data_IF_608534161345
#
_entry.id   IF_608534161345
#
_cell.length_a   1.000
_cell.length_b   1.000
_cell.length_c   1.000
_cell.angle_alpha   90.00
_cell.angle_beta   90.00
_cell.angle_gamma   90.00
#
_symmetry.space_group_name_H-M   'P 1'
#
loop_
_entity.id
_entity.type
_entity.pdbx_description
1 polymer ?
#
# COMPACT_ATOMS: atom_id res chain seq x y z
N UNK A 1 19.20 -20.26 -16.05
CA UNK A 1 17.97 -20.39 -15.14
C UNK A 1 18.75 -20.09 -13.40
N UNK A 2 18.57 -18.92 -13.05
CA UNK A 2 18.98 -18.74 -11.65
C UNK A 2 18.47 -20.16 -10.40
N UNK A 3 19.80 -20.18 -9.35
CA UNK A 3 18.99 -20.99 -8.44
C UNK A 3 17.46 -21.12 -7.57
N UNK A 4 17.38 -19.68 -7.42
CA UNK A 4 15.67 -18.98 -7.10
C UNK A 4 14.91 -19.78 -7.65
N UNK A 5 14.64 -19.36 -9.48
CA UNK A 5 13.90 -19.71 -10.59
C UNK A 5 13.62 -21.09 -10.25
N UNK A 6 15.03 -22.22 -10.28
CA UNK A 6 14.77 -23.77 -9.69
C UNK A 6 14.21 -24.14 -8.80
N UNK A 7 14.31 -23.30 -7.27
CA UNK A 7 13.42 -23.69 -6.48
C UNK A 7 12.04 -23.14 -6.61
N UNK A 8 11.42 -22.45 -7.13
CA UNK A 8 10.46 -21.72 -7.07
C UNK A 8 9.84 -22.85 -8.31
N UNK A 9 10.54 -23.51 -9.45
CA UNK A 9 9.97 -24.83 -10.29
C UNK A 9 9.55 -26.04 -9.75
N UNK A 10 10.69 -26.25 -8.27
CA UNK A 10 10.24 -27.34 -7.48
C UNK A 10 9.18 -26.83 -6.68
N UNK A 11 9.04 -25.93 -5.80
CA UNK A 11 7.78 -25.34 -4.96
C UNK A 11 6.49 -25.59 -5.55
N UNK A 12 6.71 -25.40 -6.81
CA UNK A 12 5.09 -25.60 -8.03
C UNK A 12 4.80 -26.75 -8.26
N UNK A 13 5.46 -27.49 -8.38
CA UNK A 13 5.93 -29.13 -8.52
C UNK A 13 5.05 -29.82 -7.56
N UNK A 14 5.98 -29.48 -6.44
CA UNK A 14 5.55 -29.68 -4.82
C UNK A 14 3.90 -29.52 -4.51
N UNK A 15 3.31 -28.35 -5.15
CA UNK A 15 2.01 -27.94 -4.84
C UNK A 15 0.86 -29.14 -5.59
N UNK A 16 1.39 -28.76 -6.90
CA UNK A 16 0.52 -29.73 -7.91
C UNK A 16 0.24 -30.95 -7.89
N UNK A 17 1.28 -31.87 -7.01
CA UNK A 17 0.98 -33.03 -6.07
C UNK A 17 1.06 -32.84 -4.54
N UNK A 18 0.51 -32.40 -3.79
CA UNK A 18 0.30 -32.41 -1.97
C UNK A 18 0.87 -34.33 -1.96
N UNK A 19 2.02 -34.73 -1.30
CA UNK A 19 1.93 -36.23 -0.91
C UNK A 19 1.21 -36.13 0.55
N UNK A 20 0.01 -37.16 0.01
CA UNK A 20 -1.06 -37.35 0.87
C UNK A 20 -0.41 -38.14 2.33
N UNK A 21 -0.45 -37.81 3.82
CA UNK A 21 0.17 -38.44 4.84
C UNK A 21 -0.75 -39.28 5.68
N UNK A 22 -0.31 -40.18 5.68
CA UNK A 22 -1.23 -42.10 6.13
C UNK A 22 -2.42 -41.40 7.33
N UNK A 23 -3.37 -41.77 7.54
CA UNK A 23 -4.39 -41.05 8.12
C UNK A 23 -4.04 -41.61 9.75
N UNK A 24 -3.41 -42.64 9.76
CA UNK A 24 -3.69 -42.35 10.97
C UNK A 24 -1.88 -42.04 12.20
N UNK A 25 -1.10 -41.96 10.97
CA UNK A 25 0.13 -40.38 11.10
C UNK A 25 -0.84 -39.33 11.71
N UNK A 26 -1.56 -38.51 10.47
CA UNK A 26 -2.75 -37.92 11.14
C UNK A 26 -3.17 -37.34 12.13
N UNK A 27 -3.99 -38.61 12.37
CA UNK A 27 -4.76 -38.33 13.62
C UNK A 27 -4.04 -38.66 14.63
N UNK A 28 -2.75 -38.93 14.71
CA UNK A 28 -1.79 -38.80 15.88
C UNK A 28 -1.12 -37.19 15.78
N UNK A 29 -0.77 -36.71 15.04
CA UNK A 29 -0.48 -35.78 15.07
C UNK A 29 -1.24 -34.50 15.67
N UNK A 30 -2.80 -35.25 15.13
CA UNK A 30 -4.22 -34.45 15.57
C UNK A 30 -4.27 -34.20 17.42
N UNK A 31 -4.09 -35.47 17.49
CA UNK A 31 -4.30 -35.38 19.20
C UNK A 31 -2.89 -35.18 19.57
N UNK A 32 -1.69 -34.76 19.34
CA UNK A 32 -0.74 -34.20 20.35
C UNK A 32 -0.45 -32.77 20.02
N UNK A 33 -1.10 -32.20 18.96
CA UNK A 33 -1.60 -30.77 18.69
C UNK A 33 -2.47 -30.17 19.41
N UNK A 34 -3.94 -30.96 19.87
CA UNK A 34 -4.92 -30.62 21.14
C UNK A 34 -4.04 -31.24 22.27
N UNK A 35 -3.14 -31.56 22.60
CA UNK A 35 -2.86 -31.95 23.96
C UNK A 35 -1.99 -30.44 24.14
N UNK A 36 -1.11 -30.45 23.11
CA UNK A 36 -0.60 -28.93 22.94
C UNK A 36 -1.06 -27.90 23.27
N UNK A 37 -1.95 -27.29 22.59
CA UNK A 37 -2.80 -26.43 22.65
C UNK A 37 -2.60 -25.88 24.19
N UNK A 38 -2.66 -24.46 24.00
CA UNK A 38 -2.54 -23.58 25.44
C UNK A 38 -4.08 -23.72 25.42
N UNK A 39 -4.46 -24.04 26.38
CA UNK A 39 -5.75 -23.38 27.12
C UNK A 39 -5.64 -21.81 26.96
N UNK A 40 -5.67 -21.23 26.70
CA UNK A 40 -6.05 -19.72 26.83
C UNK A 40 -7.12 -19.86 27.71
N UNK A 41 -7.31 -19.19 28.77
CA UNK A 41 -8.17 -18.93 29.36
C UNK A 41 -8.81 -18.06 28.53
N UNK A 42 -10.39 -18.64 28.45
CA UNK A 42 -11.64 -17.85 27.87
C UNK A 42 -11.77 -17.06 28.10
N UNK A 43 -10.82 -15.66 27.76
CA UNK A 43 -11.00 -14.16 28.72
C UNK A 43 -12.15 -13.74 28.40
N UNK A 44 -13.60 -14.13 28.34
CA UNK A 44 -14.84 -13.23 27.72
C UNK A 44 -14.57 -11.67 27.75
N UNK A 45 -14.00 -11.58 26.39
CA UNK A 45 -13.33 -9.66 25.86
C UNK A 45 -14.51 -9.70 26.03
N UNK A 46 -15.13 -8.47 26.86
CA UNK A 46 -16.12 -7.75 27.03
C UNK A 46 -16.11 -6.79 25.25
N UNK A 47 -17.09 -6.86 24.57
CA UNK A 47 -16.74 -6.59 23.45
C UNK A 47 -15.88 -4.86 23.25
N UNK A 48 -15.15 -4.71 22.80
CA UNK A 48 -14.18 -3.59 23.04
C UNK A 48 -15.63 -3.05 21.94
N UNK A 49 -16.05 -1.59 22.70
CA UNK A 49 -16.56 -0.70 21.33
C UNK A 49 -15.69 -0.25 21.03
N UNK A 50 -15.12 -1.19 19.72
CA UNK A 50 -14.75 -0.58 18.55
C UNK A 50 -15.04 1.30 17.80
N UNK A 51 -14.40 1.66 17.90
CA UNK A 51 -14.59 3.25 17.43
C UNK A 51 -14.69 2.87 15.66
N UNK A 52 -15.74 4.05 15.33
CA UNK A 52 -16.00 4.25 14.01
C UNK A 52 -14.29 3.92 12.96
N UNK A 53 -13.24 4.36 13.06
CA UNK A 53 -12.39 3.65 12.74
C UNK A 53 -12.20 2.95 12.21
N UNK A 54 -12.18 2.17 13.62
CA UNK A 54 -11.41 1.00 13.96
C UNK A 54 -12.81 -0.59 13.14
N UNK A 55 -13.96 -0.11 12.95
CA UNK A 55 -14.73 -0.94 12.08
C UNK A 55 -14.50 -0.72 10.25
N UNK A 56 -14.51 0.48 10.39
CA UNK A 56 -14.17 0.74 8.58
C UNK A 56 -13.03 0.21 8.21
N UNK A 57 -11.85 0.31 9.16
CA UNK A 57 -10.70 -0.32 9.15
C UNK A 57 -10.85 -1.98 8.47
N UNK A 58 -11.94 -2.66 9.92
CA UNK A 58 -12.19 -4.03 9.54
C UNK A 58 -12.71 -4.30 7.94
N UNK A 59 -13.58 -3.35 7.89
CA UNK A 59 -14.46 -3.37 6.36
C UNK A 59 -13.52 -3.86 4.94
N UNK A 60 -12.18 -2.78 5.57
CA UNK A 60 -11.46 -2.72 4.55
C UNK A 60 -10.39 -3.81 4.31
N UNK A 61 -9.64 -4.78 5.39
CA UNK A 61 -8.94 -5.81 5.89
C UNK A 61 -8.41 -5.57 6.69
N UNK A 62 -8.47 -4.48 7.56
CA UNK A 62 -7.88 -4.82 8.98
C UNK A 62 -6.74 -3.74 8.88
N UNK A 63 -5.80 -3.53 10.11
CA UNK A 63 -5.15 -2.53 9.99
C UNK A 63 -3.64 -2.71 8.82
N UNK A 64 -3.70 -3.79 8.73
CA UNK A 64 -2.26 -3.71 7.29
C UNK A 64 -2.70 -3.41 6.07
N UNK A 65 -4.11 -3.64 5.72
CA UNK A 65 -4.79 -2.96 4.56
C UNK A 65 -5.28 -1.54 4.53
N UNK A 66 -5.41 -1.20 5.50
CA UNK A 66 -5.53 0.80 5.46
C UNK A 66 -3.58 1.25 5.57
N UNK A 67 -2.64 0.22 6.13
CA UNK A 67 -1.03 0.76 6.35
C UNK A 67 -0.94 0.10 4.43
N UNK A 68 -1.33 -0.49 4.01
CA UNK A 68 -0.96 -0.51 2.70
C UNK A 68 -1.53 0.52 2.06
N UNK A 69 -2.76 0.93 2.34
CA UNK A 69 -3.79 2.12 0.85
C UNK A 69 -2.68 3.27 1.69
N UNK A 70 -2.40 3.52 2.78
CA UNK A 70 -1.31 4.67 3.01
C UNK A 70 -0.11 4.89 2.90
N UNK A 71 0.67 3.84 2.45
CA UNK A 71 1.67 3.30 2.09
C UNK A 71 2.25 3.97 0.37
N UNK A 72 0.72 3.80 -0.37
CA UNK A 72 0.49 3.55 -1.64
C UNK A 72 0.15 5.34 -1.75
N UNK A 73 -0.36 5.62 -1.40
CA UNK A 73 -1.00 7.02 -1.41
C UNK A 73 0.41 7.84 -1.05
N UNK A 74 1.19 7.64 -0.26
CA UNK A 74 2.34 8.78 0.26
C UNK A 74 3.59 7.97 -0.80
N UNK A 75 3.39 7.06 -1.67
CA UNK A 75 3.79 6.76 -2.82
C UNK A 75 3.44 7.01 -4.08
N UNK A 76 2.43 7.68 -4.05
CA UNK A 76 1.44 8.47 -5.08
C UNK A 76 2.53 9.66 -4.90
N UNK A 77 2.02 10.32 -3.74
CA UNK A 77 2.63 11.66 -3.70
C UNK A 77 4.22 11.59 -3.61
N UNK A 78 4.98 10.56 -3.82
CA UNK A 78 6.47 10.66 -3.76
C UNK A 78 6.92 11.06 -5.34
N UNK A 79 5.80 9.93 -5.74
CA UNK A 79 6.28 10.00 -7.57
C UNK A 79 5.29 11.14 -7.92
N UNK A 80 4.61 11.85 -7.59
CA UNK A 80 3.80 12.85 -8.33
C UNK A 80 4.75 14.18 -8.21
N UNK A 81 5.36 14.22 -6.97
CA UNK A 81 6.54 15.41 -6.65
C UNK A 81 7.60 15.23 -7.45
N UNK A 82 8.18 14.58 -7.65
CA UNK A 82 9.40 14.09 -8.56
C UNK A 82 8.71 14.23 -9.59
N UNK A 83 8.64 15.33 -10.36
CA UNK A 83 8.08 15.64 -12.41
C UNK A 83 9.36 15.45 -12.67
N UNK A 84 9.79 14.53 -13.56
CA UNK A 84 11.54 14.34 -14.43
C UNK A 84 10.93 15.56 -15.22
N UNK A 85 12.09 16.54 -15.82
CA UNK A 85 12.12 17.69 -16.68
C UNK A 85 10.71 16.80 -18.31
N UNK A 86 11.03 15.71 -18.23
CA UNK A 86 10.24 14.99 -19.76
C UNK A 86 8.93 15.12 -19.47
N UNK A 87 8.39 14.72 -18.43
CA UNK A 87 7.43 14.86 -17.92
C UNK A 87 6.77 16.45 -17.69
N UNK A 88 6.97 17.16 -17.53
CA UNK A 88 6.22 18.46 -17.98
C UNK A 88 6.49 18.83 -19.03
N UNK A 89 7.63 18.41 -20.11
CA UNK A 89 7.19 18.89 -21.51
C UNK A 89 5.96 18.02 -22.09
N UNK A 90 5.85 16.40 -21.69
CA UNK A 90 4.79 15.91 -22.66
C UNK A 90 3.49 16.38 -21.62
N UNK A 91 3.29 16.54 -20.57
CA UNK A 91 2.27 17.35 -19.90
C UNK A 91 1.91 18.95 -21.06
N UNK A 92 2.62 19.50 -21.12
CA UNK A 92 2.99 20.60 -22.00
C UNK A 92 2.35 20.47 -22.97
N UNK A 93 2.63 19.27 -24.06
CA UNK A 93 1.92 19.09 -25.55
C UNK A 93 1.03 18.05 -25.52
N UNK A 94 0.28 17.87 -24.58
CA UNK A 94 -0.88 16.92 -23.98
C UNK A 94 -1.93 18.34 -23.76
N UNK A 95 -1.51 19.80 -23.74
CA UNK A 95 -2.36 20.35 -23.19
C UNK A 95 -2.60 20.71 -21.88
N UNK A 96 -1.81 20.14 -20.97
CA UNK A 96 -2.12 19.96 -19.60
C UNK A 96 -0.63 21.19 -19.04
N UNK A 97 0.27 21.09 -19.55
CA UNK A 97 1.36 22.19 -19.10
C UNK A 97 0.91 23.62 -18.56
N UNK A 98 0.94 23.85 -16.99
CA UNK A 98 1.00 25.12 -16.97
C UNK A 98 1.90 25.80 -17.75
N UNK A 99 2.05 26.46 -18.75
CA UNK A 99 2.71 27.50 -20.02
C UNK A 99 2.21 29.07 -19.73
N UNK A 100 0.56 29.62 -18.98
CA UNK A 100 0.82 30.46 -18.46
C UNK A 100 1.17 30.93 -17.25
N UNK A 101 2.34 31.49 -17.23
CA UNK A 101 2.86 32.56 -16.17
C UNK A 101 1.31 33.39 -16.14
N UNK A 102 0.18 32.63 -15.05
CA UNK A 102 -0.73 33.15 -14.19
C UNK A 102 -0.27 34.69 -13.99
N UNK A 103 -0.55 35.53 -14.53
CA UNK A 103 -0.26 37.46 -13.99
C UNK A 103 -0.73 37.57 -12.86
N UNK A 104 -0.56 36.73 -11.62
CA UNK A 104 -1.09 36.88 -10.50
C UNK A 104 -1.49 38.66 -9.57
N UNK A 105 -0.88 39.10 -10.23
CA UNK A 105 -0.92 40.66 -10.16
C UNK A 105 -0.94 41.64 -11.38
N UNK A 106 -2.07 41.83 -12.94
CA UNK A 106 -2.05 42.23 -13.80
C UNK A 106 -1.94 44.17 -13.02
N UNK A 107 -0.72 44.39 -13.72
CA UNK A 107 -0.79 45.64 -13.59
C UNK A 107 0.83 46.50 -12.68
N UNK A 108 1.19 45.44 -11.82
CA UNK A 108 2.47 45.15 -11.01
C UNK A 108 3.70 45.88 -11.61
N UNK A 109 3.90 45.75 -12.70
CA UNK A 109 4.96 46.29 -13.92
C UNK A 109 4.47 48.17 -13.57
N UNK A 110 3.69 48.41 -13.82
CA UNK A 110 2.94 49.79 -14.26
C UNK A 110 3.56 50.26 -12.67
N UNK A 111 3.15 49.96 -11.89
CA UNK A 111 3.31 50.59 -10.29
C UNK A 111 4.42 50.60 -10.06
N UNK A 112 6.07 49.40 -10.73
CA UNK A 112 7.16 49.96 -10.35
C UNK A 112 7.51 50.56 -11.19
N UNK A 113 7.19 50.69 -12.56
CA UNK A 113 7.52 51.59 -13.29
C UNK A 113 7.31 53.29 -13.05
N UNK A 114 6.48 53.28 -12.30
CA UNK A 114 6.18 54.55 -11.63
C UNK A 114 6.93 55.24 -10.73
N UNK A 115 7.27 54.35 -9.45
CA UNK A 115 8.23 54.68 -8.58
C UNK A 115 9.66 55.02 -9.53
N UNK A 116 9.89 54.66 -10.08
CA UNK A 116 11.18 54.57 -10.63
C UNK A 116 11.65 56.17 -11.73
N UNK A 117 10.56 56.71 -11.73
CA UNK A 117 10.56 57.87 -12.42
C UNK A 117 9.94 58.80 -12.02
N UNK A 118 9.90 58.81 -10.17
CA UNK A 118 10.14 60.00 -9.08
C UNK A 118 11.70 59.95 -8.64
#
# INVERSE_FOLDING_TARGET
MTPEARLDALLTQAQAEPPQPDDAFMARVLADARALQPRLPVRVARPARRGFWARLAATLGGAIAVAGLGTAAMAGLVIGYVQPEPMVSFAGSIGFGVSESLDLLPGFDALLSEDILQ
#
